data_IF_728267547365
#
_entry.id   IF_728267547365
#
_cell.length_a   1.000
_cell.length_b   1.000
_cell.length_c   1.000
_cell.angle_alpha   90.00
_cell.angle_beta   90.00
_cell.angle_gamma   90.00
#
_symmetry.space_group_name_H-M   'P 1'
#
loop_
_entity.id
_entity.type
_entity.pdbx_description
1 polymer ?
#
# COMPACT_ATOMS: atom_id res chain seq x y z
N UNK A 1 -5.67 -12.31 17.36
CA UNK A 1 -6.13 -11.40 16.11
C UNK A 1 -6.14 -12.71 15.42
N UNK A 2 -7.06 -12.57 14.64
CA UNK A 2 -7.69 -13.27 13.46
C UNK A 2 -6.53 -13.18 11.94
N UNK A 3 -5.53 -13.81 11.10
CA UNK A 3 -4.84 -13.60 10.35
C UNK A 3 -5.94 -13.31 9.18
N UNK A 4 -5.99 -11.66 8.87
CA UNK A 4 -7.09 -11.64 7.41
C UNK A 4 -5.71 -12.19 6.47
N UNK A 5 -6.58 -13.41 5.79
CA UNK A 5 -5.62 -13.29 4.49
C UNK A 5 -5.95 -12.27 3.45
N UNK A 6 -4.63 -11.25 3.33
CA UNK A 6 -4.79 -10.44 2.58
C UNK A 6 -4.95 -10.73 1.00
N UNK A 7 -5.25 -10.48 -0.08
CA UNK A 7 -5.54 -10.69 -0.98
C UNK A 7 -4.27 -10.17 -2.24
N UNK A 8 -3.54 -9.76 -1.57
CA UNK A 8 -2.69 -8.94 -2.13
C UNK A 8 -1.04 -9.86 -2.21
N UNK A 9 -0.99 -10.55 -3.22
CA UNK A 9 -0.04 -11.31 -3.84
C UNK A 9 0.83 -10.34 -4.14
N UNK A 10 2.28 -10.44 -3.65
CA UNK A 10 3.61 -9.76 -4.20
C UNK A 10 4.54 -9.78 -4.24
N UNK A 11 4.56 -9.29 -6.03
CA UNK A 11 5.39 -9.69 -7.26
C UNK A 11 6.56 -10.17 -7.08
N UNK A 12 7.15 -11.23 -7.66
CA UNK A 12 8.31 -11.93 -7.00
C UNK A 12 9.82 -11.11 -7.24
N UNK A 13 9.70 -10.14 -8.42
CA UNK A 13 9.87 -9.95 -9.37
C UNK A 13 9.87 -8.54 -9.98
N UNK A 14 11.35 -8.00 -10.00
CA UNK A 14 10.81 -6.41 -10.78
C UNK A 14 9.94 -6.50 -12.34
N UNK A 15 10.27 -7.27 -12.86
CA UNK A 15 9.56 -7.31 -14.11
C UNK A 15 8.19 -7.97 -14.42
N UNK A 16 7.88 -9.03 -13.38
CA UNK A 16 6.37 -8.93 -13.04
C UNK A 16 5.58 -8.34 -12.56
N UNK A 17 6.06 -7.35 -11.93
CA UNK A 17 5.74 -6.03 -10.88
C UNK A 17 5.52 -4.84 -12.00
N UNK A 18 6.23 -4.52 -12.90
CA UNK A 18 6.30 -3.53 -14.59
C UNK A 18 5.38 -4.29 -15.19
N UNK A 19 4.84 -5.35 -15.77
CA UNK A 19 3.96 -6.18 -16.30
C UNK A 19 2.09 -5.86 -16.14
N UNK A 20 2.37 -5.23 -14.99
CA UNK A 20 0.67 -5.22 -14.40
C UNK A 20 0.38 -4.14 -13.91
N UNK A 21 1.38 -2.92 -13.80
CA UNK A 21 0.78 -1.73 -13.97
C UNK A 21 1.27 -0.97 -15.07
N UNK A 22 -0.14 -0.38 -15.49
CA UNK A 22 -0.08 0.54 -16.68
C UNK A 22 0.43 1.94 -16.60
N UNK A 23 1.79 1.70 -16.72
CA UNK A 23 2.59 2.90 -16.71
C UNK A 23 2.91 3.71 -18.07
N UNK A 24 2.16 3.26 -18.87
CA UNK A 24 2.55 3.61 -20.49
C UNK A 24 3.44 3.41 -20.82
N UNK A 25 4.46 2.33 -20.73
CA UNK A 25 5.96 1.80 -21.50
C UNK A 25 6.80 2.27 -20.80
N UNK A 26 6.28 2.82 -19.04
CA UNK A 26 7.50 3.04 -18.66
C UNK A 26 7.83 2.01 -17.14
N UNK A 27 9.06 1.52 -16.83
CA UNK A 27 9.40 0.44 -15.87
C UNK A 27 9.30 1.42 -14.44
N UNK A 28 9.68 2.54 -14.01
CA UNK A 28 9.20 3.44 -13.28
C UNK A 28 8.85 4.97 -13.33
N UNK A 29 7.93 5.05 -12.55
CA UNK A 29 7.41 6.85 -12.66
C UNK A 29 8.19 7.18 -11.11
N UNK A 30 9.18 8.11 -11.07
CA UNK A 30 9.32 8.67 -9.79
C UNK A 30 8.72 9.67 -9.33
N UNK A 31 7.89 9.12 -8.07
CA UNK A 31 7.20 9.91 -7.51
C UNK A 31 8.05 10.73 -5.95
N UNK A 32 8.37 11.99 -6.07
CA UNK A 32 9.00 12.81 -5.06
C UNK A 32 8.35 12.60 -3.98
N UNK A 33 8.52 11.75 -2.68
CA UNK A 33 8.15 11.78 -1.50
C UNK A 33 9.00 12.41 -1.16
N UNK A 34 8.60 13.82 0.09
CA UNK A 34 9.43 14.55 0.31
C UNK A 34 10.36 13.89 1.60
N UNK A 35 11.41 13.54 1.42
CA UNK A 35 12.91 13.38 1.98
C UNK A 35 12.90 13.92 2.96
N UNK A 36 12.71 15.23 3.45
CA UNK A 36 13.58 15.70 4.84
C UNK A 36 12.34 15.98 5.69
N UNK A 37 12.01 14.13 5.95
CA UNK A 37 11.02 13.77 7.63
C UNK A 37 11.47 12.68 8.33
N UNK A 38 11.12 12.38 9.45
CA UNK A 38 11.18 11.30 10.53
C UNK A 38 11.18 10.29 9.92
N UNK A 39 9.87 10.40 9.20
CA UNK A 39 9.31 8.96 8.30
C UNK A 39 9.77 8.39 7.03
N UNK A 40 11.02 9.21 6.52
CA UNK A 40 11.90 8.19 5.82
C UNK A 40 13.21 8.04 6.32
N UNK A 41 13.65 8.02 7.57
CA UNK A 41 14.65 7.53 8.43
C UNK A 41 13.61 6.38 8.74
N UNK A 42 12.55 6.31 9.72
CA UNK A 42 11.99 5.12 9.91
C UNK A 42 11.43 4.22 9.06
N UNK A 43 11.09 4.33 7.43
CA UNK A 43 10.78 3.80 6.20
C UNK A 43 12.35 3.02 6.30
N UNK A 44 13.39 3.91 6.14
CA UNK A 44 14.94 3.39 5.59
C UNK A 44 15.17 2.19 6.91
N UNK A 45 15.01 2.50 8.12
CA UNK A 45 15.38 1.39 9.44
C UNK A 45 14.68 0.10 8.95
N UNK A 46 13.82 0.41 8.71
CA UNK A 46 12.44 -1.06 8.47
C UNK A 46 12.97 -1.27 7.02
N UNK A 47 13.20 -0.80 6.37
CA UNK A 47 13.82 -1.75 4.71
C UNK A 47 14.76 -2.25 5.07
N UNK A 48 15.83 -2.02 5.51
CA UNK A 48 17.10 -2.20 6.05
C UNK A 48 16.58 -3.29 6.94
N UNK A 49 15.68 -3.38 7.83
CA UNK A 49 15.49 -4.24 8.61
C UNK A 49 14.74 -5.63 7.70
N UNK A 50 13.91 -5.01 6.74
CA UNK A 50 13.75 -6.48 6.30
C UNK A 50 13.79 -7.09 5.04
N UNK A 51 15.34 -6.45 4.82
CA UNK A 51 16.24 -6.79 3.23
C UNK A 51 15.66 -6.22 2.21
N UNK A 52 14.55 -5.06 2.06
CA UNK A 52 13.65 -4.38 0.95
C UNK A 52 14.38 -3.18 0.63
N UNK A 53 14.30 -2.82 -0.58
CA UNK A 53 14.56 -1.55 -1.16
C UNK A 53 13.66 -0.83 -0.53
N UNK A 54 13.88 0.34 0.13
CA UNK A 54 12.59 1.52 0.33
C UNK A 54 11.47 1.61 -0.26
N UNK A 55 11.61 1.66 -1.81
CA UNK A 55 10.54 1.85 -2.91
C UNK A 55 9.47 0.85 -2.55
N UNK A 56 10.37 -0.63 -2.34
CA UNK A 56 9.35 -1.46 -2.55
C UNK A 56 8.83 -1.75 -0.90
N UNK A 57 9.26 -1.17 0.06
CA UNK A 57 8.59 -1.35 1.50
C UNK A 57 7.49 -0.17 1.72
N UNK A 58 7.94 0.98 0.63
CA UNK A 58 6.22 1.89 0.80
C UNK A 58 5.62 1.40 0.12
N UNK A 59 5.74 0.63 -0.78
CA UNK A 59 4.40 -0.08 -2.02
C UNK A 59 3.73 -1.16 -1.30
N UNK A 60 4.74 -1.72 -0.43
CA UNK A 60 3.88 -3.05 0.90
C UNK A 60 3.37 -2.24 2.05
N UNK A 61 3.56 -1.16 2.30
CA UNK A 61 2.73 -0.42 3.38
C UNK A 61 1.72 0.21 2.84
N UNK A 62 1.98 0.59 1.65
CA UNK A 62 0.61 1.16 0.66
C UNK A 62 -0.29 0.17 0.62
N UNK A 63 -0.05 -1.02 0.21
CA UNK A 63 -1.01 -2.11 -0.10
C UNK A 63 -1.67 -2.56 1.21
N UNK A 64 -0.49 -2.67 2.03
CA UNK A 64 -1.33 -3.28 3.75
C UNK A 64 -2.39 -2.14 4.22
N UNK A 65 -2.29 -0.63 4.02
CA UNK A 65 -2.81 0.14 4.48
C UNK A 65 -4.00 0.23 3.57
N UNK A 66 -4.28 0.07 2.35
CA UNK A 66 -5.85 0.29 1.40
C UNK A 66 -6.38 -1.06 1.99
N UNK A 67 -5.39 -2.71 2.45
CA UNK A 67 -6.04 -3.75 2.11
C UNK A 67 -6.90 -3.28 3.96
N UNK A 68 -6.52 -2.35 4.66
CA UNK A 68 -6.72 -2.46 6.15
C UNK A 68 -8.48 -1.38 6.40
N UNK A 69 -9.40 -2.38 6.88
CA UNK A 69 -10.65 -1.41 6.98
C UNK A 69 -10.24 0.11 8.02
N UNK A 70 -9.25 -0.38 9.21
CA UNK A 70 -9.35 0.71 10.19
C UNK A 70 -8.51 1.78 9.80
N UNK A 71 -7.84 1.90 9.18
CA UNK A 71 -7.01 2.43 8.47
C UNK A 71 -7.77 3.46 7.34
N UNK A 72 -8.33 3.09 6.62
CA UNK A 72 -9.86 3.37 5.43
C UNK A 72 -10.58 3.94 6.25
N UNK A 73 -10.92 3.96 7.38
CA UNK A 73 -12.24 4.55 8.16
C UNK A 73 -11.99 5.67 8.49
N UNK A 74 -10.35 5.70 9.45
CA UNK A 74 -10.06 6.45 10.03
C UNK A 74 -9.64 7.95 9.06
N UNK A 75 -9.39 7.60 7.53
CA UNK A 75 -8.90 8.74 6.86
C UNK A 75 -9.98 8.99 6.48
N UNK A 76 -11.03 8.37 6.03
CA UNK A 76 -12.56 8.73 5.66
C UNK A 76 -13.13 9.83 6.63
N UNK A 77 -13.15 9.46 7.90
CA UNK A 77 -13.83 10.51 8.94
C UNK A 77 -13.15 11.54 9.46
N UNK A 78 -11.70 11.55 8.61
CA UNK A 78 -10.71 12.79 9.10
C UNK A 78 -10.94 13.51 7.81
N UNK A 79 -11.09 12.97 6.27
CA UNK A 79 -9.91 13.83 5.17
C UNK A 79 -11.78 13.51 3.76
N UNK A 80 -12.93 12.58 4.51
CA UNK A 80 -14.27 12.55 3.62
C UNK A 80 -14.64 13.92 2.85
N UNK A 81 -14.70 14.04 1.64
CA UNK A 81 -15.47 15.37 1.10
C UNK A 81 -17.04 15.13 0.43
N UNK A 82 -16.83 13.76 0.08
CA UNK A 82 -18.00 13.50 -0.77
C UNK A 82 -18.27 12.06 -0.39
N UNK A 83 -19.43 11.53 0.22
CA UNK A 83 -20.05 10.63 0.36
C UNK A 83 -19.83 9.19 -0.46
N UNK A 84 -20.44 9.33 -1.73
CA UNK A 84 -20.24 8.82 -2.98
C UNK A 84 -19.23 7.66 -3.24
N UNK A 85 -17.83 8.65 -2.70
CA UNK A 85 -16.30 7.87 -2.99
C UNK A 85 -16.18 7.14 -1.65
N UNK A 86 -16.85 6.57 -0.85
CA UNK A 86 -16.80 6.09 0.68
C UNK A 86 -16.23 4.38 -0.03
N UNK A 87 -15.01 4.08 0.36
CA UNK A 87 -14.82 2.64 0.10
C UNK A 87 -14.96 1.83 1.37
N UNK A 88 -15.97 1.03 0.88
CA UNK A 88 -16.62 0.22 2.21
C UNK A 88 -16.15 -1.53 1.95
N UNK A 89 -14.79 -1.46 2.58
CA UNK A 89 -14.43 -2.83 2.65
C UNK A 89 -14.98 -3.92 3.72
N UNK A 90 -15.76 -4.72 2.88
CA UNK A 90 -16.68 -5.57 3.25
C UNK A 90 -15.64 -7.03 3.39
N UNK A 91 -15.35 -7.96 4.41
CA UNK A 91 -14.93 -8.67 5.03
C UNK A 91 -15.93 -10.16 4.80
N UNK A 92 -15.59 -10.91 3.53
CA UNK A 92 -16.82 -11.75 3.17
C UNK A 92 -15.33 -13.29 3.78
N UNK A 93 -15.59 -14.27 4.46
CA UNK A 93 -15.12 -15.49 4.45
C UNK A 93 -13.81 -15.14 4.67
N UNK A 94 -13.12 -14.31 5.32
CA UNK A 94 -11.82 -13.78 4.95
C UNK A 94 -11.16 -13.15 4.14
N UNK A 95 -11.71 -13.31 3.31
CA UNK A 95 -11.34 -12.21 2.09
C UNK A 95 -11.72 -11.17 2.18
N UNK A 96 -11.16 -9.64 1.27
CA UNK A 96 -11.14 -8.68 1.67
C UNK A 96 -12.44 -8.08 0.38
N UNK A 97 -13.54 -7.70 0.45
CA UNK A 97 -13.95 -7.11 -1.13
C UNK A 97 -14.57 -5.47 -0.84
N UNK A 98 -14.06 -4.53 -1.78
CA UNK A 98 -14.80 -3.46 -2.11
C UNK A 98 -15.76 -3.36 -3.21
#
# INVERSE_FOLDING_TARGET
MAKIKTGTKMPQNSSEAAGTRNLGDKRCVRFSISIQNEYDRKLGRLSTSCGMAKSKMADSLLRIALDSPEIIEWFQKKYNKDEQYLVNPVVINNKLYY
#
